data_IF_770947204431
#
_entry.id   IF_770947204431
#
_cell.length_a   1.000
_cell.length_b   1.000
_cell.length_c   1.000
_cell.angle_alpha   90.00
_cell.angle_beta   90.00
_cell.angle_gamma   90.00
#
_symmetry.space_group_name_H-M   'P 1'
#
loop_
_entity.id
_entity.type
_entity.pdbx_description
1 polymer ?
#
# COMPACT_ATOMS: atom_id res chain seq x y z
N UNK A 1 -28.51 -6.02 -19.44
CA UNK A 1 -29.88 -6.85 -19.75
C UNK A 1 -29.71 -8.12 -18.27
N UNK A 2 -30.39 -8.20 -17.57
CA UNK A 2 -30.42 -9.17 -16.75
C UNK A 2 -31.79 -9.90 -17.20
N UNK A 3 -31.63 -10.99 -17.11
CA UNK A 3 -32.97 -12.00 -17.71
C UNK A 3 -33.27 -12.17 -16.07
N UNK A 4 -34.87 -12.51 -16.26
CA UNK A 4 -35.57 -12.75 -15.34
C UNK A 4 -36.29 -14.01 -15.81
N UNK A 5 -36.13 -14.81 -14.50
CA UNK A 5 -36.44 -16.37 -14.77
C UNK A 5 -38.40 -16.67 -13.80
N UNK A 6 -39.28 -16.49 -14.28
CA UNK A 6 -40.55 -16.56 -13.50
C UNK A 6 -40.61 -18.22 -12.73
N UNK A 7 -40.54 -18.51 -11.94
CA UNK A 7 -41.59 -19.37 -11.25
C UNK A 7 -42.66 -19.04 -10.86
N UNK A 8 -43.69 -19.42 -11.44
CA UNK A 8 -45.03 -19.63 -10.18
C UNK A 8 -45.13 -20.38 -9.50
N UNK A 9 -45.62 -20.03 -7.89
CA UNK A 9 -46.17 -20.77 -7.18
C UNK A 9 -47.23 -20.35 -6.57
N UNK A 10 -48.35 -20.77 -6.08
CA UNK A 10 -49.79 -19.78 -5.49
C UNK A 10 -49.55 -19.34 -3.87
N UNK A 11 -50.32 -18.50 -4.02
CA UNK A 11 -50.52 -17.65 -3.00
C UNK A 11 -51.74 -17.64 -1.67
N UNK A 12 -51.82 -18.36 -0.75
CA UNK A 12 -53.14 -18.53 0.16
C UNK A 12 -52.63 -17.29 1.23
N UNK A 13 -53.15 -16.46 1.33
CA UNK A 13 -53.49 -15.17 2.06
C UNK A 13 -52.80 -15.50 3.47
N UNK A 14 -52.25 -14.22 3.90
CA UNK A 14 -53.06 -13.95 5.33
C UNK A 14 -51.07 -13.37 5.88
N UNK A 15 -51.37 -12.16 6.93
CA UNK A 15 -50.65 -11.52 7.96
C UNK A 15 -49.55 -10.08 7.28
N UNK A 16 -49.07 -8.88 7.79
CA UNK A 16 -48.26 -8.06 7.18
C UNK A 16 -46.64 -8.59 8.02
N UNK A 17 -46.30 -8.37 7.49
CA UNK A 17 -44.66 -7.85 7.41
C UNK A 17 -44.06 -7.11 6.06
N UNK A 18 -44.01 -6.18 6.02
CA UNK A 18 -43.28 -5.04 4.80
C UNK A 18 -41.85 -5.23 5.21
N UNK A 19 -41.27 -6.58 5.43
CA UNK A 19 -39.64 -6.22 5.37
C UNK A 19 -39.21 -5.79 3.80
N UNK A 20 -39.02 -4.67 3.87
CA UNK A 20 -37.70 -3.73 3.01
C UNK A 20 -36.69 -4.95 2.67
N UNK A 21 -36.10 -5.35 1.73
CA UNK A 21 -34.78 -5.88 1.77
C UNK A 21 -33.73 -4.81 1.99
N UNK A 22 -33.64 -4.97 3.67
CA UNK A 22 -32.38 -4.49 4.00
C UNK A 22 -31.12 -4.30 2.69
N UNK A 23 -30.65 -3.55 2.32
CA UNK A 23 -29.22 -3.29 1.15
C UNK A 23 -28.51 -3.94 2.41
N UNK A 24 -28.35 -4.97 1.83
CA UNK A 24 -26.85 -5.77 2.79
C UNK A 24 -25.89 -4.95 2.17
N UNK A 25 -25.52 -3.88 2.71
CA UNK A 25 -24.08 -3.12 2.74
C UNK A 25 -23.35 -4.12 2.87
N UNK A 26 -23.16 -4.11 0.86
CA UNK A 26 -21.85 -5.03 0.39
C UNK A 26 -20.74 -4.31 1.35
N UNK A 27 -20.11 -5.34 2.31
CA UNK A 27 -18.85 -4.39 2.61
C UNK A 27 -17.65 -4.34 2.04
N UNK A 28 -18.14 -2.80 1.84
CA UNK A 28 -17.41 -1.88 0.91
C UNK A 28 -15.87 -2.21 1.19
N UNK A 29 -15.39 -3.41 0.61
CA UNK A 29 -13.81 -3.94 0.35
C UNK A 29 -13.25 -2.67 -0.22
N UNK A 30 -11.90 -1.93 0.82
CA UNK A 30 -11.70 -1.44 0.76
C UNK A 30 -10.51 -1.55 -0.54
N UNK A 31 -10.50 -0.20 -1.85
CA UNK A 31 -9.99 -0.58 -2.98
C UNK A 31 -8.48 -0.17 -3.14
N UNK A 32 -7.78 -1.35 -3.00
CA UNK A 32 -6.29 -0.83 -2.68
C UNK A 32 -5.70 -0.16 -3.83
N UNK A 33 -4.72 0.68 -3.83
CA UNK A 33 -3.64 1.05 -5.16
C UNK A 33 -2.97 0.02 -5.11
N UNK A 34 -2.41 -0.11 -6.69
CA UNK A 34 -1.43 -1.36 -6.64
C UNK A 34 -0.33 -0.73 -7.42
N UNK A 35 0.44 -0.84 -6.77
CA UNK A 35 1.82 -0.39 -7.88
C UNK A 35 2.49 -0.80 -8.95
N UNK A 36 2.09 -0.68 -9.94
CA UNK A 36 2.19 -0.87 -11.53
C UNK A 36 3.20 -0.08 -12.12
N UNK A 37 4.24 -0.79 -13.17
CA UNK A 37 4.79 0.07 -13.63
C UNK A 37 6.42 1.11 -12.25
N UNK A 38 6.99 0.22 -11.63
CA UNK A 38 7.76 0.90 -10.91
C UNK A 38 9.17 0.39 -11.68
N UNK A 39 9.29 1.36 -12.56
CA UNK A 39 10.97 1.68 -13.03
C UNK A 39 11.46 2.71 -12.35
N UNK A 40 12.48 1.96 -11.28
CA UNK A 40 13.24 2.95 -10.59
C UNK A 40 14.30 3.65 -11.46
N UNK A 41 14.74 4.98 -11.01
CA UNK A 41 16.15 5.51 -11.11
C UNK A 41 16.57 6.16 -10.00
N UNK A 42 17.88 5.15 -9.70
CA UNK A 42 18.37 5.38 -9.01
C UNK A 42 19.78 6.11 -8.79
N UNK A 43 20.44 6.54 -9.92
CA UNK A 43 20.94 7.43 -10.19
C UNK A 43 20.70 8.83 -10.53
N UNK A 44 19.77 8.98 -10.16
CA UNK A 44 19.71 10.47 -9.55
C UNK A 44 19.35 10.57 -8.39
N UNK A 45 19.66 11.87 -7.70
CA UNK A 45 20.41 12.13 -6.71
C UNK A 45 18.62 12.67 -5.48
N UNK A 46 19.33 12.76 -4.44
CA UNK A 46 17.95 13.08 -3.26
C UNK A 46 17.22 14.43 -3.79
N UNK A 47 17.97 15.94 -4.29
CA UNK A 47 16.98 16.43 -4.45
C UNK A 47 16.04 16.57 -5.64
N UNK A 48 15.87 15.05 -5.98
CA UNK A 48 14.92 14.79 -7.25
C UNK A 48 13.58 14.38 -6.43
N UNK A 49 13.74 14.47 -5.39
CA UNK A 49 12.56 13.74 -4.66
C UNK A 49 11.37 15.40 -4.44
N UNK A 50 9.98 14.60 -5.14
CA UNK A 50 8.71 15.75 -5.07
C UNK A 50 8.14 15.09 -3.59
N UNK A 51 7.50 16.12 -3.12
CA UNK A 51 6.96 16.42 -2.17
C UNK A 51 5.53 16.85 -1.90
N UNK A 52 5.07 16.69 -3.58
CA UNK A 52 3.55 17.17 -3.64
C UNK A 52 2.67 15.98 -3.50
N UNK A 53 3.05 14.96 -3.27
CA UNK A 53 1.65 13.72 -3.15
C UNK A 53 1.71 13.51 -1.73
N UNK A 54 2.59 14.34 -0.47
CA UNK A 54 2.42 14.51 0.63
C UNK A 54 1.70 15.75 1.22
N UNK A 55 1.58 16.63 0.05
CA UNK A 55 0.69 17.38 0.34
C UNK A 55 -0.70 17.17 1.14
N UNK A 56 -1.10 17.34 1.78
CA UNK A 56 -2.77 17.22 2.64
C UNK A 56 -2.43 16.13 3.11
N UNK A 57 -1.54 15.21 3.21
CA UNK A 57 -1.41 13.73 3.97
C UNK A 57 -1.03 14.18 5.04
N UNK A 58 -2.64 13.65 5.93
CA UNK A 58 -2.03 14.40 7.48
C UNK A 58 -1.24 12.85 8.82
N UNK A 59 -1.64 11.55 7.80
CA UNK A 59 -1.52 10.69 8.50
C UNK A 59 -0.69 9.23 7.70
N UNK A 60 0.75 8.57 8.57
CA UNK A 60 1.16 7.23 7.78
C UNK A 60 1.73 6.53 8.81
N UNK A 61 1.28 4.96 8.11
CA UNK A 61 1.28 3.85 8.76
C UNK A 61 2.51 3.44 9.48
N UNK A 62 2.49 3.31 10.74
CA UNK A 62 3.10 2.88 11.95
C UNK A 62 4.20 1.87 10.85
N UNK A 63 3.62 0.91 10.97
CA UNK A 63 4.11 -0.54 9.90
C UNK A 63 5.21 0.07 8.98
N UNK A 64 4.73 1.47 7.86
CA UNK A 64 5.88 1.20 7.50
C UNK A 64 6.89 2.26 8.02
N UNK A 65 6.37 3.09 8.64
CA UNK A 65 7.48 4.33 8.99
C UNK A 65 8.24 3.44 9.88
N UNK A 66 7.97 2.61 10.70
CA UNK A 66 8.66 1.77 11.65
C UNK A 66 9.90 0.95 11.25
N UNK A 67 9.59 0.43 9.82
CA UNK A 67 10.65 -0.04 9.27
C UNK A 67 11.91 0.86 8.94
N UNK A 68 11.60 2.22 8.17
CA UNK A 68 12.59 3.40 8.06
C UNK A 68 13.21 3.83 9.15
N UNK A 69 12.53 3.72 10.19
CA UNK A 69 12.93 4.44 11.52
C UNK A 69 14.36 3.39 12.11
N UNK A 70 13.98 2.19 11.83
CA UNK A 70 14.24 0.82 12.69
C UNK A 70 16.10 0.23 11.56
N UNK A 71 16.03 1.30 10.87
CA UNK A 71 17.14 0.70 9.75
C UNK A 71 17.49 -0.26 9.48
N UNK A 72 16.09 -0.96 9.48
CA UNK A 72 15.66 -2.28 8.82
C UNK A 72 15.72 -2.57 7.63
N UNK A 73 15.66 -1.83 6.74
CA UNK A 73 15.25 -1.36 5.52
C UNK A 73 16.55 -2.05 4.30
N UNK A 74 17.55 -1.93 4.78
CA UNK A 74 18.84 -2.42 3.93
C UNK A 74 18.40 -4.07 4.12
N UNK A 75 18.26 -4.75 5.44
CA UNK A 75 18.16 -5.82 6.25
C UNK A 75 17.58 -6.60 5.02
N UNK A 76 16.28 -5.88 4.86
CA UNK A 76 15.09 -6.82 4.36
C UNK A 76 15.39 -6.70 2.69
N UNK A 77 15.47 -5.51 2.26
CA UNK A 77 15.79 -5.60 0.78
C UNK A 77 17.03 -6.21 0.55
N UNK A 78 18.10 -6.70 0.87
CA UNK A 78 19.18 -7.77 0.60
C UNK A 78 18.64 -9.00 0.49
N UNK A 79 17.90 -9.61 1.55
CA UNK A 79 17.27 -10.76 1.88
C UNK A 79 16.00 -10.90 0.59
N UNK A 80 15.07 -10.36 0.33
CA UNK A 80 14.51 -10.20 -1.00
C UNK A 80 15.15 -10.32 -2.34
N UNK A 81 16.26 -8.65 -2.22
CA UNK A 81 16.98 -9.09 -3.71
C UNK A 81 18.06 -10.30 -4.15
N UNK A 82 18.78 -10.54 -2.64
CA UNK A 82 18.84 -12.09 -3.07
C UNK A 82 18.72 -13.23 -3.76
N UNK A 83 17.32 -13.25 -3.49
CA UNK A 83 16.50 -14.54 -4.23
C UNK A 83 16.28 -14.32 -5.52
N UNK A 84 16.22 -13.00 -6.10
CA UNK A 84 16.01 -12.53 -7.61
C UNK A 84 17.31 -12.68 -8.22
N UNK A 85 17.88 -13.92 -8.57
CA UNK A 85 18.91 -14.29 -9.09
C UNK A 85 19.31 -12.80 -10.42
N UNK A 86 18.10 -12.67 -11.40
CA UNK A 86 18.65 -12.13 -12.86
C UNK A 86 18.54 -10.76 -11.90
N UNK A 87 17.52 -9.92 -11.35
CA UNK A 87 18.03 -8.86 -11.05
C UNK A 87 19.20 -8.27 -10.34
N UNK A 88 19.53 -9.59 -9.39
CA UNK A 88 20.93 -9.40 -8.89
C UNK A 88 22.03 -9.05 -9.01
N UNK A 89 22.63 -9.70 -10.75
CA UNK A 89 23.52 -9.98 -11.63
C UNK A 89 23.29 -8.75 -12.36
N UNK A 90 21.77 -8.46 -12.88
CA UNK A 90 21.14 -7.55 -13.64
C UNK A 90 22.10 -6.29 -12.99
N UNK A 91 21.87 -5.66 -11.58
CA UNK A 91 22.32 -4.52 -11.18
C UNK A 91 24.18 -4.48 -10.87
N UNK A 92 24.61 -5.67 -11.09
CA UNK A 92 26.55 -6.06 -10.61
C UNK A 92 26.40 -6.44 -9.12
N UNK A 93 25.18 -7.52 -9.32
CA UNK A 93 25.85 -8.06 -8.17
C UNK A 93 25.69 -7.27 -6.52
N UNK A 94 26.11 -7.94 -5.53
CA UNK A 94 26.47 -7.10 -4.27
C UNK A 94 26.70 -5.90 -4.23
N UNK A 95 28.26 -5.57 -5.12
CA UNK A 95 27.91 -4.17 -4.82
C UNK A 95 27.29 -3.14 -5.73
N UNK A 96 26.88 -3.78 -6.97
CA UNK A 96 25.32 -2.91 -7.17
C UNK A 96 24.45 -2.85 -6.43
N UNK A 97 23.82 -3.87 -5.93
CA UNK A 97 22.57 -3.93 -4.94
C UNK A 97 22.84 -2.97 -3.70
N UNK A 98 24.54 -2.93 -2.81
CA UNK A 98 24.89 -2.34 -2.18
C UNK A 98 24.69 -0.69 -2.20
N UNK A 99 25.04 -0.27 -3.56
CA UNK A 99 24.84 1.16 -3.61
C UNK A 99 23.78 1.84 -4.24
N UNK A 100 22.56 0.74 -4.54
CA UNK A 100 21.13 1.09 -4.59
C UNK A 100 20.60 1.10 -3.64
N UNK A 101 20.62 0.14 -2.57
CA UNK A 101 20.01 0.41 -1.58
C UNK A 101 20.54 1.82 -0.49
N UNK A 102 21.63 2.27 -0.74
CA UNK A 102 22.69 3.03 -0.22
C UNK A 102 21.84 4.22 -0.46
N UNK A 103 20.99 4.99 -1.99
CA UNK A 103 20.01 5.68 -2.53
C UNK A 103 18.84 5.53 -1.50
N UNK A 104 18.25 4.45 -1.75
CA UNK A 104 17.02 4.42 -1.15
C UNK A 104 17.23 4.82 0.32
N UNK A 105 18.04 4.36 1.30
CA UNK A 105 18.54 4.76 2.55
C UNK A 105 18.53 5.93 2.64
N UNK A 106 19.18 7.30 1.61
CA UNK A 106 19.55 8.28 1.63
C UNK A 106 17.75 9.18 1.62
N UNK A 107 16.67 8.33 0.66
CA UNK A 107 15.60 9.05 0.14
C UNK A 107 14.69 9.15 1.30
N UNK A 108 15.22 7.23 2.14
CA UNK A 108 14.46 7.67 3.29
C UNK A 108 14.74 8.14 4.59
N UNK A 109 15.54 9.08 4.66
CA UNK A 109 16.05 9.55 5.47
C UNK A 109 15.94 11.22 5.66
N UNK A 110 15.54 11.58 4.10
CA UNK A 110 15.39 13.05 3.96
C UNK A 110 13.38 12.77 3.99
N UNK A 111 12.63 11.70 3.37
CA UNK A 111 11.21 11.28 3.71
C UNK A 111 11.17 11.53 5.48
N UNK A 112 11.79 10.65 6.41
CA UNK A 112 11.66 10.81 7.56
C UNK A 112 11.98 12.61 8.56
N UNK A 113 12.91 12.93 7.86
CA UNK A 113 13.03 14.63 7.74
C UNK A 113 11.96 15.10 7.77
N UNK A 114 11.10 15.29 6.35
CA UNK A 114 9.56 15.35 5.95
C UNK A 114 9.15 15.55 6.79
N UNK A 115 8.59 14.36 7.14
CA UNK A 115 7.64 13.63 7.97
C UNK A 115 7.73 14.32 9.23
N UNK A 116 9.00 15.11 10.23
CA UNK A 116 8.72 15.24 10.99
C UNK A 116 8.95 16.87 11.56
N UNK A 117 9.27 17.26 10.10
CA UNK A 117 9.12 18.95 10.14
C UNK A 117 7.79 19.44 9.69
N UNK A 118 7.20 18.37 9.33
CA UNK A 118 5.43 18.79 8.38
C UNK A 118 4.50 18.14 9.88
N UNK A 119 5.33 17.40 10.72
CA UNK A 119 3.97 16.75 11.93
C UNK A 119 3.00 16.15 11.29
N UNK A 120 3.81 15.08 10.16
CA UNK A 120 2.82 14.07 10.29
C UNK A 120 2.53 12.92 11.13
N UNK A 121 1.20 12.61 10.95
CA UNK A 121 0.67 11.73 12.58
C UNK A 121 1.56 10.62 11.57
N UNK A 122 1.53 9.79 12.82
CA UNK A 122 2.18 8.01 12.45
C UNK A 122 1.11 7.35 13.50
N UNK A 123 -0.08 6.24 12.54
CA UNK A 123 -1.21 6.01 13.25
C UNK A 123 -1.18 4.43 12.88
N UNK A 124 -1.14 3.78 14.36
CA UNK A 124 -1.39 2.06 14.03
C UNK A 124 -3.02 2.19 13.35
N UNK A 125 -3.25 1.52 11.86
CA UNK A 125 -4.27 1.33 11.89
C UNK A 125 -4.75 0.09 11.74
N UNK A 126 -5.67 -0.23 12.88
CA UNK A 126 -6.05 -1.78 13.08
C UNK A 126 -6.82 -2.80 11.32
N UNK A 127 -5.97 -3.12 11.02
CA UNK A 127 -6.71 -3.59 9.52
C UNK A 127 -8.07 -4.81 10.49
N UNK A 128 -9.23 -4.47 10.61
CA UNK A 128 -10.41 -5.25 11.15
C UNK A 128 -10.61 -6.39 10.19
N UNK A 129 -10.01 -7.39 10.40
CA UNK A 129 -10.13 -8.51 9.64
C UNK A 129 -11.87 -8.70 9.37
N UNK A 130 -12.21 -8.72 8.21
CA UNK A 130 -13.68 -8.96 7.52
C UNK A 130 -14.23 -10.46 7.36
#
# INVERSE_FOLDING_TARGET
MCVWSRTTTLNVGTGTTSTWPTLSTEATHPRHLVFTDNKGFFDRNEDNLDFRLLEGIKELPEQAVSVLRSRRLREKLLQSLFLDQTYWESQGGRQGIDKLIDVIERRAKVLLTYINAHGILVTFRERKQY
#
